data_IF_921589770467
#
_entry.id   IF_921589770467
#
_cell.length_a   1.000
_cell.length_b   1.000
_cell.length_c   1.000
_cell.angle_alpha   90.00
_cell.angle_beta   90.00
_cell.angle_gamma   90.00
#
_symmetry.space_group_name_H-M   'P 1'
#
loop_
_entity.id
_entity.type
_entity.pdbx_description
1 polymer ?
#
# COMPACT_ATOMS: atom_id res chain seq x y z
N UNK A 1 0.18 31.41 27.28
CA UNK A 1 -0.61 32.45 25.88
C UNK A 1 -0.66 33.84 26.03
N UNK A 2 -0.43 34.50 24.97
CA UNK A 2 -0.92 36.00 24.59
C UNK A 2 -2.12 36.23 24.39
N UNK A 3 -2.71 36.86 25.26
CA UNK A 3 -4.54 37.14 24.99
C UNK A 3 -4.70 37.88 23.33
N UNK A 4 -5.19 36.78 22.78
CA UNK A 4 -5.58 37.04 21.22
C UNK A 4 -6.53 38.08 21.36
N UNK A 5 -6.90 39.56 20.96
CA UNK A 5 -8.00 40.68 20.97
C UNK A 5 -9.07 40.09 20.30
N UNK A 6 -10.05 40.14 20.27
CA UNK A 6 -11.28 39.14 19.96
C UNK A 6 -11.67 39.61 18.46
N UNK A 7 -11.32 40.38 17.78
CA UNK A 7 -11.49 40.34 16.12
C UNK A 7 -10.26 39.43 15.92
N UNK A 8 -9.20 39.35 16.13
CA UNK A 8 -8.16 37.98 15.78
C UNK A 8 -8.50 37.06 15.84
N UNK A 9 -9.15 36.72 17.07
CA UNK A 9 -9.30 35.93 17.23
C UNK A 9 -10.44 35.04 16.65
N UNK A 10 -11.66 35.64 16.01
CA UNK A 10 -12.77 35.59 15.10
C UNK A 10 -11.97 35.13 13.98
N UNK A 11 -11.31 35.85 13.38
CA UNK A 11 -10.64 35.46 11.99
C UNK A 11 -9.70 34.18 11.78
N UNK A 12 -9.05 34.43 13.31
CA UNK A 12 -8.14 32.90 12.92
C UNK A 12 -9.32 31.57 12.95
N UNK A 13 -10.36 31.97 13.97
CA UNK A 13 -11.26 30.46 14.19
C UNK A 13 -11.82 30.44 12.82
N UNK A 14 -12.39 31.90 11.55
CA UNK A 14 -13.11 31.29 10.82
C UNK A 14 -11.95 30.59 9.88
N UNK A 15 -10.53 30.91 9.74
CA UNK A 15 -9.95 30.44 8.89
C UNK A 15 -10.21 28.92 9.12
N UNK A 16 -9.78 28.63 10.31
CA UNK A 16 -9.66 26.91 11.17
C UNK A 16 -10.77 26.27 10.36
N UNK A 17 -11.74 26.89 10.76
CA UNK A 17 -13.32 26.44 10.84
C UNK A 17 -13.33 25.95 9.26
N UNK A 18 -12.66 27.42 8.31
CA UNK A 18 -13.22 27.20 6.82
C UNK A 18 -12.11 25.74 6.21
N UNK A 19 -10.58 26.13 6.41
CA UNK A 19 -9.95 25.17 6.09
C UNK A 19 -10.22 23.52 6.88
N UNK A 20 -10.80 23.69 7.96
CA UNK A 20 -11.50 21.86 8.38
C UNK A 20 -12.67 21.37 7.34
N UNK A 21 -13.52 22.51 7.23
CA UNK A 21 -14.66 22.36 6.50
C UNK A 21 -14.27 22.16 5.13
N UNK A 22 -13.17 22.28 4.43
CA UNK A 22 -12.74 22.61 2.89
C UNK A 22 -12.13 20.88 2.91
N UNK A 23 -11.13 20.31 4.10
CA UNK A 23 -10.64 19.72 4.21
C UNK A 23 -11.38 18.27 4.47
N UNK A 24 -12.39 18.46 5.21
CA UNK A 24 -13.62 17.18 5.18
C UNK A 24 -14.48 16.86 3.99
N UNK A 25 -14.61 18.39 3.36
CA UNK A 25 -15.21 17.83 1.90
C UNK A 25 -14.27 16.73 0.81
N UNK A 26 -12.78 17.42 1.15
CA UNK A 26 -11.98 16.34 0.19
C UNK A 26 -12.02 15.50 0.48
N UNK A 27 -11.86 15.01 1.72
CA UNK A 27 -11.77 13.71 3.30
C UNK A 27 -13.01 12.37 2.12
N UNK A 28 -13.98 13.11 1.94
CA UNK A 28 -15.00 11.97 1.75
C UNK A 28 -16.51 12.67 0.95
N UNK A 29 -15.85 13.86 -0.04
CA UNK A 29 -16.51 13.88 -1.17
C UNK A 29 -16.19 13.56 -2.38
N UNK A 30 -16.30 12.70 -3.50
CA UNK A 30 -16.14 13.11 -4.70
C UNK A 30 -15.95 14.06 -5.40
N UNK A 31 -15.85 14.69 -6.18
CA UNK A 31 -15.76 16.33 -6.74
C UNK A 31 -15.71 15.55 -8.50
N UNK A 32 -16.76 16.35 -8.85
CA UNK A 32 -16.44 16.53 -10.68
C UNK A 32 -16.48 18.05 -11.17
N UNK A 33 -14.66 18.19 -11.63
CA UNK A 33 -14.75 19.77 -12.20
C UNK A 33 -14.65 19.83 -13.58
N UNK A 34 -15.35 20.33 -14.52
CA UNK A 34 -15.05 20.36 -15.82
C UNK A 34 -15.34 19.10 -16.58
N UNK A 35 -13.95 18.37 -16.76
CA UNK A 35 -13.59 17.01 -17.42
C UNK A 35 -12.92 16.53 -16.60
N UNK A 36 -12.87 16.74 -15.49
CA UNK A 36 -11.62 15.68 -14.05
C UNK A 36 -12.31 15.65 -12.82
N UNK A 37 -12.77 14.12 -12.78
CA UNK A 37 -13.41 13.53 -11.47
C UNK A 37 -12.12 13.24 -10.29
N UNK A 38 -12.18 14.11 -9.64
CA UNK A 38 -11.65 13.98 -8.41
C UNK A 38 -12.22 12.69 -7.62
N UNK A 39 -11.35 11.74 -7.26
CA UNK A 39 -12.25 10.77 -5.82
C UNK A 39 -11.61 11.93 -4.82
N UNK A 40 -12.22 11.52 -3.54
CA UNK A 40 -11.95 11.92 -1.95
C UNK A 40 -10.98 11.32 -1.85
N UNK A 41 -9.83 11.50 -0.65
CA UNK A 41 -8.57 11.12 -0.58
C UNK A 41 -9.42 9.86 0.48
N UNK A 42 -10.44 9.34 0.89
CA UNK A 42 -10.93 8.08 1.18
C UNK A 42 -11.42 7.10 0.07
N UNK A 43 -11.66 7.89 -0.85
CA UNK A 43 -11.85 6.70 -1.97
C UNK A 43 -10.54 6.32 -2.56
N UNK A 44 -9.76 7.42 -2.75
CA UNK A 44 -8.19 6.86 -3.70
C UNK A 44 -7.49 6.43 -2.99
N UNK A 45 -7.46 6.30 -2.05
CA UNK A 45 -6.63 5.28 -1.09
C UNK A 45 -6.47 3.40 -1.63
N UNK A 46 -5.59 2.86 -1.76
CA UNK A 46 -5.33 1.82 -2.03
C UNK A 46 -6.52 1.06 -0.85
N UNK A 47 -6.87 0.05 -1.46
CA UNK A 47 -7.69 -1.17 -0.73
C UNK A 47 -7.72 -2.40 -0.46
N UNK A 48 -7.39 -2.75 0.46
CA UNK A 48 -7.24 -4.46 0.45
C UNK A 48 -8.54 -5.24 0.40
N UNK A 49 -8.33 -6.57 0.10
CA UNK A 49 -9.14 -7.54 -0.13
C UNK A 49 -10.38 -7.88 0.53
N UNK A 50 -10.12 -7.09 2.45
CA UNK A 50 -10.82 -7.52 3.28
C UNK A 50 -11.80 -6.16 3.39
N UNK A 51 -11.61 -5.30 2.72
CA UNK A 51 -12.63 -4.32 2.49
C UNK A 51 -13.25 -4.15 1.20
N UNK A 52 -12.75 -4.08 -0.06
CA UNK A 52 -12.93 -4.29 -0.97
C UNK A 52 -12.84 -5.29 -1.95
N UNK A 53 -13.90 -5.42 -2.95
CA UNK A 53 -13.89 -7.12 -3.52
C UNK A 53 -12.72 -7.23 -4.42
N UNK A 54 -12.74 -8.40 -4.90
CA UNK A 54 -11.10 -8.52 -5.38
C UNK A 54 -10.89 -10.14 -4.73
N UNK A 55 -9.59 -10.40 -5.65
CA UNK A 55 -8.47 -11.80 -5.80
C UNK A 55 -7.47 -11.57 -4.68
N UNK A 56 -7.08 -12.92 -4.63
CA UNK A 56 -6.09 -13.12 -3.43
C UNK A 56 -5.51 -14.28 -4.29
N UNK A 57 -4.15 -14.60 -5.02
CA UNK A 57 -3.20 -15.43 -5.14
C UNK A 57 -2.21 -15.22 -4.11
N UNK A 58 -2.14 -17.04 -4.26
CA UNK A 58 -0.83 -17.48 -3.28
C UNK A 58 0.02 -18.70 -4.24
N UNK A 59 1.36 -17.75 -4.68
CA UNK A 59 2.33 -18.49 -5.18
C UNK A 59 3.09 -19.41 -3.82
N UNK A 60 3.37 -20.49 -4.15
CA UNK A 60 4.18 -21.33 -3.42
C UNK A 60 5.99 -21.10 -4.15
N UNK A 61 6.89 -21.05 -3.60
CA UNK A 61 8.32 -21.17 -3.70
C UNK A 61 9.16 -22.29 -3.28
N UNK A 62 9.70 -22.22 -4.46
CA UNK A 62 10.39 -23.58 -4.52
C UNK A 62 11.61 -23.11 -4.58
N UNK A 63 12.24 -24.20 -3.30
CA UNK A 63 13.87 -23.88 -2.81
C UNK A 63 13.82 -22.79 -1.75
N UNK A 64 14.84 -22.54 -1.48
CA UNK A 64 14.84 -21.62 -0.61
C UNK A 64 15.88 -20.29 -0.51
N UNK A 65 15.61 -18.98 -0.42
CA UNK A 65 16.05 -17.83 -1.22
C UNK A 65 16.20 -16.66 -0.16
N UNK A 66 16.87 -16.00 -0.56
CA UNK A 66 17.04 -14.51 0.52
C UNK A 66 16.38 -13.94 0.76
N UNK A 67 15.79 -12.89 1.45
CA UNK A 67 14.54 -11.90 1.29
C UNK A 67 14.97 -10.83 0.37
N UNK A 68 16.17 -10.79 -0.04
CA UNK A 68 16.14 -9.34 -0.94
C UNK A 68 15.77 -10.21 -2.45
N UNK A 69 16.45 -11.15 -2.88
CA UNK A 69 15.95 -12.14 -3.66
C UNK A 69 14.23 -11.98 -4.01
N UNK A 70 13.51 -12.56 -2.88
CA UNK A 70 12.45 -12.44 -2.67
C UNK A 70 11.36 -11.09 -3.10
N UNK A 71 11.89 -10.41 -2.32
CA UNK A 71 11.48 -8.80 -2.40
C UNK A 71 11.62 -8.28 -4.05
N UNK A 72 12.91 -8.56 -4.92
CA UNK A 72 13.30 -8.12 -6.60
C UNK A 72 12.25 -8.77 -7.20
N UNK A 73 11.57 -10.11 -6.94
CA UNK A 73 10.63 -11.35 -7.59
C UNK A 73 9.05 -10.67 -7.28
N UNK A 74 9.24 -10.24 -6.23
CA UNK A 74 7.70 -9.66 -5.47
C UNK A 74 7.45 -8.33 -6.67
N UNK A 75 8.50 -7.30 -7.04
CA UNK A 75 8.54 -6.29 -7.53
C UNK A 75 7.95 -6.22 -9.41
N UNK A 76 8.97 -7.36 -9.54
CA UNK A 76 8.66 -7.97 -11.05
C UNK A 76 7.47 -8.64 -11.30
N UNK A 77 6.82 -9.28 -10.23
CA UNK A 77 5.24 -9.94 -10.41
C UNK A 77 4.32 -8.50 -10.10
N UNK A 78 4.85 -7.72 -9.22
CA UNK A 78 3.40 -6.53 -9.05
C UNK A 78 3.51 -5.84 -10.66
N UNK A 79 5.02 -5.43 -10.76
CA UNK A 79 5.09 -4.54 -12.54
C UNK A 79 4.15 -5.42 -13.20
N UNK A 80 4.36 -7.25 -13.75
CA UNK A 80 3.61 -7.48 -14.47
C UNK A 80 2.19 -7.36 -14.49
N UNK A 81 1.48 -7.79 -13.22
CA UNK A 81 0.14 -7.65 -13.12
C UNK A 81 -0.68 -5.89 -12.96
N UNK A 82 0.66 -4.92 -12.64
CA UNK A 82 -0.09 -4.12 -12.65
C UNK A 82 -0.21 -3.40 -14.30
N UNK A 83 0.47 -3.74 -15.30
CA UNK A 83 0.68 -4.00 -16.27
C UNK A 83 -0.17 -4.16 -17.16
N UNK A 84 -0.55 -5.61 -16.83
CA UNK A 84 -1.73 -6.42 -17.70
C UNK A 84 -3.13 -5.71 -17.08
N UNK A 85 -3.51 -4.99 -16.21
CA UNK A 85 -4.37 -3.99 -15.73
C UNK A 85 -5.32 -4.54 -14.90
N UNK A 86 -5.23 -6.05 -14.13
CA UNK A 86 -6.18 -6.29 -13.22
C UNK A 86 -6.56 -5.39 -11.62
N UNK A 87 -5.91 -4.42 -11.85
CA UNK A 87 -6.27 -2.81 -11.05
C UNK A 87 -5.29 -2.94 -9.89
N UNK A 88 -5.43 -2.55 -8.37
CA UNK A 88 -4.90 -2.16 -7.47
C UNK A 88 -3.97 -3.82 -6.47
N UNK A 89 -2.70 -3.51 -7.12
CA UNK A 89 -1.38 -4.78 -6.76
C UNK A 89 -1.14 -4.92 -5.39
N UNK A 90 -1.32 -5.49 -4.67
CA UNK A 90 -0.30 -5.43 -3.31
C UNK A 90 0.28 -7.00 -2.99
N UNK A 91 1.52 -7.52 -3.29
CA UNK A 91 2.77 -8.31 -3.13
C UNK A 91 2.74 -8.03 -1.90
N UNK A 92 3.56 -9.12 -1.45
CA UNK A 92 4.20 -9.27 -0.33
C UNK A 92 4.47 -11.14 0.15
N UNK A 93 6.00 -11.29 0.76
CA UNK A 93 6.08 -12.36 1.14
C UNK A 93 5.37 -12.60 2.29
N UNK A 94 4.42 -13.86 2.65
CA UNK A 94 3.91 -15.04 3.28
C UNK A 94 4.36 -15.86 3.91
N UNK A 95 4.64 -15.80 5.38
CA UNK A 95 5.81 -17.27 5.82
C UNK A 95 7.04 -17.07 5.18
N UNK A 96 7.73 -18.18 5.29
CA UNK A 96 8.90 -18.76 4.66
C UNK A 96 8.88 -18.52 2.72
N UNK A 97 8.17 -19.57 2.62
CA UNK A 97 8.00 -19.82 1.48
C UNK A 97 6.46 -19.81 0.19
N UNK A 98 6.29 -18.42 0.58
CA UNK A 98 5.08 -18.52 0.00
C UNK A 98 5.22 -16.50 -0.67
N UNK A 99 4.04 -16.28 -1.59
CA UNK A 99 4.25 -14.92 -1.76
C UNK A 99 3.32 -14.77 -2.20
N UNK A 100 2.44 -13.86 -1.27
CA UNK A 100 1.04 -13.59 -1.50
C UNK A 100 0.95 -12.11 -2.39
N UNK A 101 -0.40 -12.28 -3.11
CA UNK A 101 -0.79 -11.15 -4.46
C UNK A 101 -2.14 -10.72 -3.97
N UNK A 102 -2.59 -9.80 -3.62
CA UNK A 102 -3.89 -9.24 -3.23
C UNK A 102 -4.64 -8.32 -4.14
N UNK A 103 -5.21 -8.19 -4.74
CA UNK A 103 -6.00 -7.41 -6.27
C UNK A 103 -6.90 -7.04 -5.40
N UNK A 104 -7.06 -5.97 -5.79
CA UNK A 104 -8.03 -5.16 -5.00
C UNK A 104 -8.69 -4.08 -6.84
N UNK A 105 -9.59 -4.57 -6.83
CA UNK A 105 -10.89 -4.01 -7.65
C UNK A 105 -11.94 -5.23 -8.42
N UNK A 106 -12.92 -5.27 -8.54
CA UNK A 106 -13.87 -5.92 -9.03
C UNK A 106 -12.98 -6.63 -10.61
N UNK A 107 -12.74 -7.61 -10.78
CA UNK A 107 -12.31 -7.83 -11.68
C UNK A 107 -13.10 -8.41 -12.04
N UNK A 108 -14.27 -8.15 -13.67
CA UNK A 108 -15.49 -7.86 -14.08
C UNK A 108 -15.63 -9.23 -14.50
N UNK A 109 -16.66 -9.81 -13.37
CA UNK A 109 -17.32 -11.29 -13.69
C UNK A 109 -16.94 -11.62 -14.88
N UNK A 110 -16.94 -11.15 -16.11
CA UNK A 110 -16.80 -11.64 -17.78
C UNK A 110 -15.57 -12.26 -17.69
N UNK A 111 -14.49 -10.94 -17.55
CA UNK A 111 -12.67 -11.35 -16.99
C UNK A 111 -12.50 -12.37 -16.15
N UNK A 112 -12.96 -13.17 -15.12
CA UNK A 112 -12.55 -13.86 -14.23
C UNK A 112 -11.80 -15.21 -14.71
N UNK A 113 -12.25 -15.35 -15.61
CA UNK A 113 -11.16 -17.41 -16.41
C UNK A 113 -10.18 -16.69 -16.72
N UNK A 114 -10.38 -15.50 -17.88
CA UNK A 114 -9.10 -14.93 -18.21
C UNK A 114 -8.49 -14.29 -17.49
N UNK A 115 -8.22 -13.89 -15.98
CA UNK A 115 -7.56 -13.31 -15.01
C UNK A 115 -6.84 -14.38 -14.01
N UNK A 116 -7.73 -15.41 -13.85
CA UNK A 116 -7.17 -16.31 -13.38
C UNK A 116 -6.02 -17.46 -14.42
N UNK A 117 -6.38 -17.72 -15.66
CA UNK A 117 -5.57 -18.25 -16.34
C UNK A 117 -4.16 -17.55 -16.82
N UNK A 118 -4.12 -15.91 -16.82
CA UNK A 118 -3.12 -15.32 -16.57
C UNK A 118 -2.32 -14.99 -15.09
N UNK A 119 -2.91 -15.37 -14.11
CA UNK A 119 -2.34 -15.31 -12.45
C UNK A 119 -1.88 -17.07 -12.86
N UNK A 120 -2.47 -17.63 -13.27
CA UNK A 120 -1.54 -19.37 -13.20
C UNK A 120 -0.52 -18.99 -14.20
N UNK A 121 -0.61 -18.75 -15.24
CA UNK A 121 0.32 -18.21 -16.55
C UNK A 121 1.85 -17.77 -15.76
N UNK A 122 1.50 -17.17 -14.64
CA UNK A 122 2.68 -16.31 -14.27
C UNK A 122 3.74 -17.12 -12.98
N UNK A 123 2.98 -18.44 -12.37
CA UNK A 123 3.94 -19.32 -12.01
C UNK A 123 4.59 -20.37 -13.04
N UNK A 124 5.24 -20.02 -13.00
CA UNK A 124 6.29 -20.40 -14.77
C UNK A 124 7.02 -21.07 -14.34
N UNK A 125 7.86 -21.37 -13.14
CA UNK A 125 9.15 -21.57 -12.93
C UNK A 125 10.24 -21.34 -13.82
N UNK A 126 10.92 -21.86 -13.77
CA UNK A 126 12.51 -21.84 -14.57
C UNK A 126 12.47 -21.56 -16.10
N UNK A 127 12.26 -20.47 -16.66
CA UNK A 127 12.22 -20.04 -18.04
C UNK A 127 14.08 -20.13 -19.02
N UNK A 128 14.02 -21.20 -19.77
CA UNK A 128 15.22 -21.26 -20.25
C UNK A 128 14.88 -21.69 -21.99
N UNK A 129 15.80 -20.55 -22.91
CA UNK A 129 15.72 -21.37 -24.43
C UNK A 129 17.14 -21.98 -24.61
N UNK A 130 16.95 -23.39 -25.45
CA UNK A 130 17.62 -24.33 -25.83
C UNK A 130 17.94 -24.27 -27.32
N UNK A 131 19.14 -25.02 -27.71
CA UNK A 131 19.07 -25.03 -29.24
C UNK A 131 18.89 -26.40 -29.41
N UNK A 132 18.82 -27.19 -28.46
CA UNK A 132 18.20 -28.79 -28.50
C UNK A 132 16.46 -29.03 -27.94
N UNK A 133 15.83 -29.57 -28.77
CA UNK A 133 14.47 -30.00 -28.42
C UNK A 133 14.44 -31.69 -27.65
N UNK A 134 15.38 -31.44 -26.31
CA UNK A 134 15.77 -32.36 -25.05
C UNK A 134 14.72 -31.46 -24.29
N UNK A 135 13.97 -32.21 -23.36
CA UNK A 135 13.63 -31.39 -21.96
C UNK A 135 14.62 -31.52 -21.27
N UNK A 136 15.51 -32.86 -21.07
CA UNK A 136 16.53 -32.75 -20.49
C UNK A 136 17.67 -32.20 -20.37
N UNK A 137 17.90 -31.50 -21.58
CA UNK A 137 18.90 -30.83 -21.72
C UNK A 137 19.07 -29.59 -20.83
N UNK A 138 20.13 -29.79 -19.93
CA UNK A 138 20.65 -28.36 -19.46
C UNK A 138 22.28 -28.36 -19.21
N UNK A 139 22.72 -26.84 -18.50
CA UNK A 139 23.48 -26.92 -18.46
C UNK A 139 24.52 -27.85 -17.19
N UNK A 140 24.17 -27.84 -16.29
CA UNK A 140 24.09 -29.00 -15.00
C UNK A 140 23.31 -30.05 -15.12
N UNK A 141 24.52 -31.28 -16.05
CA UNK A 141 23.65 -32.61 -15.92
C UNK A 141 23.63 -32.91 -14.20
N UNK A 142 22.72 -34.09 -14.15
CA UNK A 142 22.88 -34.67 -13.08
C UNK A 142 24.14 -35.42 -12.81
N UNK A 143 24.57 -35.83 -11.38
CA UNK A 143 25.74 -36.34 -11.21
C UNK A 143 26.27 -37.65 -12.17
N UNK A 144 27.41 -37.71 -12.90
CA UNK A 144 27.94 -38.57 -13.95
C UNK A 144 27.45 -38.46 -15.19
N UNK A 145 26.70 -37.45 -15.50
CA UNK A 145 26.33 -37.46 -16.53
C UNK A 145 27.60 -36.30 -17.54
N UNK A 146 27.94 -35.95 -18.28
CA UNK A 146 28.63 -35.15 -19.36
C UNK A 146 28.04 -33.86 -19.97
N UNK A 147 27.87 -32.73 -19.82
CA UNK A 147 27.52 -31.75 -20.63
C UNK A 147 27.47 -31.48 -22.28
N UNK A 148 26.30 -31.93 -23.36
CA UNK A 148 27.11 -32.09 -24.72
C UNK A 148 27.61 -30.85 -24.46
N UNK A 149 29.09 -30.40 -25.19
CA UNK A 149 29.57 -29.19 -25.72
C UNK A 149 28.81 -28.86 -27.08
N UNK A 150 27.80 -28.90 -27.70
CA UNK A 150 26.72 -27.98 -28.50
C UNK A 150 25.54 -27.69 -28.06
N UNK A 151 25.56 -28.05 -26.67
CA UNK A 151 24.12 -27.62 -26.31
C UNK A 151 24.40 -26.17 -25.73
N UNK A 152 23.48 -25.34 -26.08
CA UNK A 152 23.61 -23.21 -25.63
C UNK A 152 22.22 -23.72 -24.77
N UNK A 153 22.45 -22.89 -23.69
CA UNK A 153 21.08 -22.50 -22.77
C UNK A 153 20.78 -21.50 -22.46
N UNK A 154 19.92 -20.34 -22.28
CA UNK A 154 20.22 -19.12 -22.33
C UNK A 154 18.98 -19.57 -20.63
N UNK A 155 19.20 -18.99 -19.69
CA UNK A 155 18.44 -18.96 -18.45
C UNK A 155 18.00 -17.29 -18.73
N UNK A 156 16.63 -16.88 -18.78
CA UNK A 156 16.18 -15.92 -18.42
C UNK A 156 16.31 -15.43 -17.54
N UNK A 157 16.24 -15.54 -16.40
CA UNK A 157 17.27 -14.75 -15.01
C UNK A 157 18.20 -14.15 -15.17
N UNK A 158 19.57 -15.14 -15.92
CA UNK A 158 20.78 -14.80 -15.95
C UNK A 158 21.16 -14.03 -17.14
N UNK A 159 20.27 -14.14 -17.97
CA UNK A 159 20.70 -13.88 -19.53
C UNK A 159 20.33 -12.86 -20.20
N UNK A 160 18.68 -12.82 -20.24
CA UNK A 160 18.03 -11.51 -20.40
C UNK A 160 17.82 -10.64 -19.59
N UNK A 161 18.52 -9.49 -19.88
CA UNK A 161 18.41 -7.95 -19.41
C UNK A 161 17.17 -6.96 -19.26
N UNK A 162 16.28 -6.99 -20.61
CA UNK A 162 15.29 -6.42 -21.04
C UNK A 162 13.78 -6.94 -22.01
N UNK A 163 13.41 -7.32 -21.94
CA UNK A 163 11.78 -7.26 -23.05
C UNK A 163 10.78 -5.86 -23.26
N UNK A 164 10.72 -6.39 -24.90
CA UNK A 164 10.15 -5.06 -25.21
C UNK A 164 8.70 -5.70 -25.88
N UNK A 165 7.87 -5.50 -26.02
CA UNK A 165 6.75 -5.22 -27.31
C UNK A 165 7.14 -4.65 -28.16
N UNK A 166 7.31 -5.00 -29.09
CA UNK A 166 7.26 -3.87 -30.98
C UNK A 166 6.47 -4.13 -31.90
N UNK A 167 5.69 -3.29 -32.37
CA UNK A 167 4.58 -3.11 -33.85
C UNK A 167 5.25 -2.45 -34.45
N UNK A 168 4.83 -2.57 -35.87
CA UNK A 168 5.44 -1.92 -37.21
C UNK A 168 3.98 -1.59 -37.90
N UNK A 169 2.70 -1.76 -37.63
CA UNK A 169 1.42 -1.79 -37.89
C UNK A 169 0.69 -2.66 -38.57
N UNK A 170 2.07 -3.93 -38.81
CA UNK A 170 1.36 -4.95 -39.90
C UNK A 170 2.04 -6.41 -39.24
N UNK A 171 2.90 -6.26 -38.42
CA UNK A 171 3.64 -7.46 -37.67
C UNK A 171 4.12 -6.66 -36.25
N UNK A 172 3.27 -7.48 -35.52
CA UNK A 172 3.45 -7.58 -33.68
C UNK A 172 4.66 -8.80 -33.38
N UNK A 173 5.23 -8.29 -32.19
CA UNK A 173 6.57 -8.90 -31.82
C UNK A 173 7.26 -8.87 -30.49
N UNK A 174 8.16 -9.41 -29.97
CA UNK A 174 8.74 -8.82 -28.68
C UNK A 174 10.65 -8.73 -29.13
N UNK A 175 10.85 -8.04 -28.73
CA UNK A 175 12.25 -7.65 -28.95
C UNK A 175 12.97 -8.35 -27.24
N UNK A 176 13.42 -8.91 -27.47
CA UNK A 176 14.86 -9.79 -25.85
C UNK A 176 16.00 -9.16 -26.24
N UNK A 177 16.39 -8.33 -25.26
CA UNK A 177 18.12 -7.90 -25.10
C UNK A 177 18.69 -8.93 -23.92
N UNK A 178 19.88 -8.98 -24.43
CA UNK A 178 20.58 -9.65 -23.62
C UNK A 178 21.81 -9.22 -22.84
N UNK A 179 21.64 -9.67 -21.52
CA UNK A 179 23.37 -8.71 -21.13
C UNK A 179 24.31 -9.31 -21.38
N UNK A 180 25.58 -9.52 -21.17
CA UNK A 180 27.13 -9.71 -22.35
C UNK A 180 26.94 -10.99 -22.47
N UNK A 181 26.65 -12.09 -21.34
CA UNK A 181 26.83 -13.38 -21.47
C UNK A 181 26.01 -13.81 -22.17
N UNK A 182 24.65 -13.56 -22.21
CA UNK A 182 23.19 -14.06 -22.62
C UNK A 182 24.07 -13.57 -24.49
N UNK A 183 24.31 -12.85 -24.77
CA UNK A 183 24.55 -12.39 -26.06
C UNK A 183 25.93 -13.12 -26.47
N UNK A 184 26.98 -13.28 -25.76
CA UNK A 184 27.99 -14.45 -26.53
C UNK A 184 27.17 -15.81 -26.36
N UNK A 185 25.98 -16.59 -25.64
CA UNK A 185 25.55 -17.54 -25.63
C UNK A 185 24.74 -17.45 -27.02
N UNK A 186 24.47 -16.38 -27.22
CA UNK A 186 23.19 -15.93 -28.48
C UNK A 186 23.82 -15.72 -29.84
N UNK A 187 24.69 -15.72 -30.06
CA UNK A 187 25.57 -15.71 -31.06
C UNK A 187 26.25 -16.67 -31.31
N UNK A 188 26.37 -17.72 -29.91
CA UNK A 188 26.72 -19.33 -30.41
C UNK A 188 25.66 -19.70 -31.16
N UNK A 189 24.63 -19.13 -30.96
CA UNK A 189 22.99 -20.24 -31.34
C UNK A 189 22.93 -19.97 -32.67
N UNK A 190 23.19 -19.07 -33.61
CA UNK A 190 23.45 -18.51 -34.67
C UNK A 190 23.11 -19.50 -36.08
N UNK A 191 22.08 -19.90 -36.63
CA UNK A 191 22.20 -20.98 -37.20
C UNK A 191 21.08 -22.32 -36.86
N UNK A 192 21.18 -22.30 -35.50
CA UNK A 192 20.67 -22.95 -34.60
C UNK A 192 19.09 -23.07 -34.46
N UNK A 193 18.09 -23.75 -34.34
CA UNK A 193 16.71 -23.80 -33.48
C UNK A 193 16.95 -23.48 -32.22
N UNK A 194 16.27 -22.28 -31.62
CA UNK A 194 15.98 -22.07 -30.12
C UNK A 194 14.93 -22.57 -30.01
N UNK A 195 14.60 -23.53 -28.84
CA UNK A 195 12.91 -23.66 -28.18
C UNK A 195 13.11 -23.11 -26.75
N UNK A 196 11.74 -22.25 -26.39
CA UNK A 196 11.28 -22.30 -25.52
C UNK A 196 11.06 -23.21 -24.62
N UNK A 197 11.65 -23.29 -22.87
CA UNK A 197 11.28 -24.05 -22.07
C UNK A 197 10.33 -23.72 -20.86
N UNK A 198 9.45 -23.71 -20.04
CA UNK A 198 8.96 -23.25 -18.95
C UNK A 198 8.83 -23.69 -18.05
N UNK A 199 9.68 -24.13 -16.82
CA UNK A 199 9.10 -25.34 -15.93
C UNK A 199 10.17 -26.83 -16.24
N UNK A 200 10.49 -26.57 -17.13
CA UNK A 200 11.29 -28.21 -17.74
C UNK A 200 10.13 -28.31 -19.18
N UNK A 201 9.66 -28.22 -19.30
CA UNK A 201 8.52 -28.11 -20.15
C UNK A 201 8.43 -27.58 -21.59
N UNK A 202 8.68 -27.72 -22.69
CA UNK A 202 8.88 -26.61 -23.68
C UNK A 202 7.22 -26.17 -24.31
N UNK A 203 7.32 -24.45 -24.11
CA UNK A 203 6.18 -24.14 -24.51
C UNK A 203 6.33 -23.08 -25.72
N UNK A 204 5.35 -22.76 -26.07
CA UNK A 204 4.13 -23.72 -26.14
C UNK A 204 3.96 -25.06 -26.63
N UNK A 205 3.02 -26.07 -26.12
CA UNK A 205 3.08 -27.43 -26.57
C UNK A 205 3.05 -27.77 -28.32
N UNK A 206 4.48 -28.66 -28.31
CA UNK A 206 4.66 -28.98 -29.79
C UNK A 206 3.83 -28.62 -30.99
N UNK A 207 3.42 -27.40 -31.03
CA UNK A 207 2.71 -27.26 -33.13
C UNK A 207 3.70 -26.05 -33.50
N UNK A 208 4.19 -25.35 -32.51
CA UNK A 208 5.23 -23.99 -33.41
C UNK A 208 6.45 -23.15 -32.35
N UNK A 209 7.18 -24.20 -31.34
CA UNK A 209 8.12 -23.98 -30.66
C UNK A 209 9.87 -23.59 -31.39
N UNK A 210 9.67 -23.54 -32.64
CA UNK A 210 10.85 -23.23 -33.12
C UNK A 210 10.84 -21.74 -33.68
N UNK A 211 11.64 -21.03 -32.62
CA UNK A 211 12.19 -19.63 -32.86
C UNK A 211 13.33 -19.41 -33.51
N UNK A 212 13.55 -19.62 -34.63
CA UNK A 212 14.71 -19.08 -35.23
C UNK A 212 15.68 -17.73 -34.64
N UNK A 213 16.95 -18.49 -34.74
CA UNK A 213 17.87 -17.32 -34.35
C UNK A 213 18.34 -16.07 -35.29
N UNK A 214 18.12 -15.16 -35.06
CA UNK A 214 18.84 -14.39 -36.40
C UNK A 214 19.89 -14.71 -36.46
N UNK A 215 20.29 -14.81 -37.63
CA UNK A 215 21.55 -15.07 -38.79
C UNK A 215 22.01 -14.28 -38.69
N UNK A 216 22.19 -12.74 -38.14
CA UNK A 216 23.03 -12.06 -37.91
C UNK A 216 23.82 -12.29 -36.69
N UNK A 217 25.38 -12.59 -36.76
CA UNK A 217 26.46 -12.74 -35.34
C UNK A 217 26.62 -11.34 -34.79
N UNK A 218 25.92 -10.55 -35.69
CA UNK A 218 26.27 -8.75 -34.78
C UNK A 218 24.90 -8.69 -34.24
N UNK A 219 24.02 -9.17 -34.00
CA UNK A 219 22.62 -9.34 -33.21
C UNK A 219 22.93 -9.05 -31.93
N UNK A 220 22.02 -7.88 -31.46
CA UNK A 220 22.28 -7.90 -29.83
C UNK A 220 21.25 -8.27 -29.25
N UNK A 221 20.32 -8.83 -29.92
CA UNK A 221 18.62 -8.58 -29.79
C UNK A 221 18.31 -10.17 -30.09
N UNK A 222 17.08 -10.76 -29.63
CA UNK A 222 16.16 -11.85 -30.34
C UNK A 222 14.71 -11.16 -30.66
N UNK A 223 14.60 -11.57 -31.67
CA UNK A 223 12.88 -10.87 -32.42
C UNK A 223 12.44 -12.26 -32.14
N UNK A 224 11.37 -12.41 -31.58
CA UNK A 224 9.88 -13.42 -31.65
C UNK A 224 8.79 -12.47 -32.57
N UNK A 225 8.67 -12.84 -33.67
CA UNK A 225 7.56 -12.18 -34.21
C UNK A 225 5.92 -13.31 -34.16
N UNK A 226 4.97 -12.44 -33.90
CA UNK A 226 4.11 -13.12 -33.77
C UNK A 226 2.26 -12.86 -34.82
N UNK A 227 1.63 -13.48 -35.35
CA UNK A 227 0.29 -13.51 -35.90
C UNK A 227 -0.42 -12.40 -35.28
N UNK A 228 -0.71 -12.65 -33.71
CA UNK A 228 -1.67 -12.02 -32.92
C UNK A 228 -1.07 -10.95 -31.73
N UNK A 229 -1.79 -9.97 -31.03
CA UNK A 229 -1.63 -9.23 -30.28
C UNK A 229 -1.80 -9.98 -28.82
N UNK A 230 -2.18 -11.10 -29.02
CA UNK A 230 -2.94 -11.91 -27.87
C UNK A 230 -2.30 -12.99 -27.45
N UNK A 231 -0.93 -13.50 -28.58
CA UNK A 231 0.22 -14.22 -28.57
C UNK A 231 1.19 -13.48 -27.84
N UNK A 232 1.69 -11.57 -28.45
CA UNK A 232 3.16 -11.38 -27.51
C UNK A 232 2.46 -11.00 -26.44
N UNK A 233 1.00 -10.71 -26.21
CA UNK A 233 1.10 -10.42 -24.92
C UNK A 233 1.54 -11.52 -23.94
N UNK A 234 1.11 -12.82 -24.10
CA UNK A 234 1.22 -14.32 -23.68
C UNK A 234 2.75 -14.21 -23.31
N UNK A 235 3.38 -14.16 -24.43
CA UNK A 235 4.99 -14.56 -24.21
C UNK A 235 5.26 -13.44 -23.41
N UNK A 236 5.00 -12.20 -23.72
CA UNK A 236 5.58 -11.23 -22.94
C UNK A 236 5.78 -11.07 -21.47
N UNK A 237 4.69 -11.67 -21.19
CA UNK A 237 4.63 -11.62 -19.42
C UNK A 237 5.09 -12.93 -19.27
N UNK A 238 5.20 -14.33 -19.80
CA UNK A 238 5.84 -15.47 -19.68
C UNK A 238 6.89 -15.20 -19.26
N UNK A 239 7.83 -14.40 -20.63
CA UNK A 239 9.00 -14.17 -20.43
C UNK A 239 9.34 -13.27 -18.95
N UNK A 240 8.47 -12.64 -18.88
CA UNK A 240 8.72 -11.40 -17.80
C UNK A 240 8.89 -12.63 -16.27
N UNK A 241 7.75 -12.75 -16.66
CA UNK A 241 7.97 -13.79 -15.20
C UNK A 241 9.26 -14.91 -15.09
N UNK A 242 9.47 -15.42 -16.23
CA UNK A 242 10.37 -16.33 -16.04
C UNK A 242 11.96 -15.50 -15.53
N UNK A 243 11.81 -14.29 -15.92
CA UNK A 243 13.03 -13.13 -15.15
C UNK A 243 13.11 -13.37 -14.15
N UNK A 244 12.22 -13.96 -13.01
CA UNK A 244 12.40 -13.75 -11.56
C UNK A 244 13.25 -14.72 -10.27
N UNK A 245 13.87 -14.22 -10.17
CA UNK A 245 15.22 -15.22 -9.36
C UNK A 245 14.36 -16.04 -8.77
N UNK A 246 13.12 -16.06 -8.03
CA UNK A 246 12.65 -17.24 -7.30
C UNK A 246 11.76 -18.10 -8.29
N UNK A 247 11.70 -18.92 -8.39
CA UNK A 247 11.06 -20.16 -8.93
C UNK A 247 9.72 -20.08 -8.39
N UNK A 248 8.87 -20.05 -9.03
CA UNK A 248 7.18 -20.53 -8.54
C UNK A 248 6.75 -21.64 -8.70
N UNK A 249 5.73 -22.07 -7.90
CA UNK A 249 5.05 -23.63 -8.25
C UNK A 249 4.13 -23.25 -8.88
N UNK A 250 4.03 -24.20 -10.50
CA UNK A 250 2.41 -23.83 -11.50
C UNK A 250 1.97 -24.79 -10.65
N UNK A 251 2.06 -26.03 -9.71
CA UNK A 251 1.14 -26.70 -9.58
C UNK A 251 0.26 -26.55 -7.95
N UNK A 252 0.93 -25.98 -7.20
CA UNK A 252 -0.06 -25.18 -5.92
C UNK A 252 0.28 -23.31 -6.42
N UNK A 253 -0.96 -22.80 -7.22
CA UNK A 253 -1.12 -21.53 -7.11
C UNK A 253 -2.56 -21.86 -6.37
N UNK A 254 -2.83 -20.84 -5.39
CA UNK A 254 -4.24 -20.71 -4.80
C UNK A 254 -5.11 -19.46 -4.86
N UNK A 255 -5.71 -19.64 -5.90
CA UNK A 255 -6.70 -18.78 -6.37
C UNK A 255 -7.99 -18.28 -5.59
N UNK A 256 -7.86 -17.10 -4.17
CA UNK A 256 -9.50 -17.23 -3.54
C UNK A 256 -9.79 -15.51 -3.92
N UNK A 257 -11.74 -16.10 -4.51
CA UNK A 257 -12.48 -14.48 -4.61
C UNK A 257 -12.51 -13.72 -3.01
N UNK A 258 -12.85 -12.87 -2.47
CA UNK A 258 -13.48 -12.28 -1.70
C UNK A 258 -14.52 -11.73 -2.38
N UNK A 259 -15.73 -12.34 -1.80
CA UNK A 259 -17.14 -11.78 -2.56
C UNK A 259 -17.45 -10.30 -2.06
N UNK A 260 -18.00 -9.32 -2.87
CA UNK A 260 -18.14 -8.21 -2.89
C UNK A 260 -19.05 -7.76 -1.55
N UNK A 261 -20.03 -8.82 -0.74
CA UNK A 261 -20.64 -8.58 -0.08
C UNK A 261 -20.27 -8.85 1.14
N UNK A 262 -19.63 -9.71 1.41
CA UNK A 262 -17.90 -9.84 2.63
C UNK A 262 -17.38 -8.46 2.73
N UNK A 263 -17.03 -7.84 1.96
CA UNK A 263 -15.95 -7.02 1.88
C UNK A 263 -16.58 -5.42 1.93
N UNK A 264 -17.88 -5.69 1.31
CA UNK A 264 -18.83 -4.24 1.59
C UNK A 264 -19.16 -4.39 3.32
N UNK A 265 -19.75 -5.77 3.51
CA UNK A 265 -19.83 -5.83 5.05
C UNK A 265 -18.76 -5.50 6.17
N UNK A 266 -17.67 -5.85 5.36
CA UNK A 266 -16.62 -5.55 6.60
C UNK A 266 -16.16 -3.93 6.68
N UNK A 267 -15.96 -3.41 5.02
CA UNK A 267 -16.09 -1.57 4.95
C UNK A 267 -16.70 -1.02 5.67
N UNK A 268 -18.13 -1.42 5.82
CA UNK A 268 -19.11 -1.17 6.41
C UNK A 268 -18.97 -0.92 7.97
N UNK A 269 -18.77 -2.13 8.68
CA UNK A 269 -18.61 -2.12 9.95
C UNK A 269 -17.19 -1.25 10.41
N UNK A 270 -16.25 -1.41 9.49
CA UNK A 270 -15.22 -0.25 10.32
C UNK A 270 -15.32 0.59 10.28
N UNK A 271 -16.03 1.56 8.67
CA UNK A 271 -16.62 2.81 9.36
C UNK A 271 -17.30 3.08 10.13
N UNK A 272 -18.20 2.18 10.01
CA UNK A 272 -19.44 2.75 11.71
C UNK A 272 -18.41 2.26 13.15
N UNK A 273 -17.96 1.71 13.47
CA UNK A 273 -16.69 1.62 14.20
C UNK A 273 -15.77 2.58 14.60
N UNK A 274 -15.08 2.99 13.58
CA UNK A 274 -14.29 3.85 13.37
C UNK A 274 -15.37 5.69 13.90
N UNK A 275 -16.55 5.49 13.17
CA UNK A 275 -17.16 6.80 13.38
C UNK A 275 -17.95 6.48 14.85
N UNK A 276 -18.41 5.48 15.25
CA UNK A 276 -19.35 5.29 16.93
C UNK A 276 -18.07 5.75 17.54
N UNK A 277 -16.84 4.92 17.83
CA UNK A 277 -15.30 5.25 18.59
C UNK A 277 -15.21 6.91 18.73
N UNK A 278 -15.17 7.54 17.31
CA UNK A 278 -14.84 8.70 17.85
C UNK A 278 -16.19 9.82 18.19
N UNK A 279 -17.58 9.57 17.57
CA UNK A 279 -18.25 10.29 17.86
C UNK A 279 -18.56 10.03 19.54
N UNK A 280 -18.32 8.53 19.96
CA UNK A 280 -18.73 8.44 21.41
C UNK A 280 -17.54 9.01 22.32
N UNK A 281 -16.47 9.02 21.44
CA UNK A 281 -15.24 9.69 22.51
C UNK A 281 -15.15 11.54 22.92
N UNK A 282 -15.44 12.01 21.70
CA UNK A 282 -15.85 13.51 21.26
C UNK A 282 -17.07 13.91 22.54
N UNK A 283 -18.41 12.87 22.37
CA UNK A 283 -19.39 13.26 23.35
C UNK A 283 -18.97 13.15 24.91
N UNK A 284 -18.24 12.41 25.04
CA UNK A 284 -17.72 12.07 26.31
C UNK A 284 -16.61 13.43 26.86
N UNK A 285 -15.74 13.66 25.95
CA UNK A 285 -15.41 14.91 26.46
C UNK A 285 -16.13 16.30 26.24
N UNK A 286 -17.21 16.44 25.43
CA UNK A 286 -17.85 17.52 25.75
C UNK A 286 -18.67 17.82 26.82
N UNK A 287 -19.08 16.45 27.47
CA UNK A 287 -19.76 16.14 28.70
C UNK A 287 -18.86 16.59 29.88
N UNK A 288 -18.03 16.24 29.95
CA UNK A 288 -16.95 15.94 31.12
C UNK A 288 -16.06 17.45 31.26
N UNK A 289 -15.64 18.32 30.09
CA UNK A 289 -15.30 19.18 29.71
C UNK A 289 -15.58 20.49 29.54
N UNK A 290 -16.69 20.08 28.97
CA UNK A 290 -17.18 21.15 28.04
C UNK A 290 -16.62 22.18 27.12
N UNK A 291 -16.54 23.34 26.91
CA UNK A 291 -15.48 24.09 26.18
C UNK A 291 -14.29 24.03 25.94
N UNK A 292 -13.70 23.15 26.67
CA UNK A 292 -12.29 22.67 26.43
C UNK A 292 -12.47 21.60 25.47
N UNK A 293 -13.57 20.87 25.10
CA UNK A 293 -13.36 19.46 24.20
C UNK A 293 -13.49 20.27 23.24
N UNK A 294 -13.85 21.63 22.24
CA UNK A 294 -14.17 22.10 20.99
C UNK A 294 -12.15 22.30 20.53
N UNK A 295 -11.26 22.42 21.18
CA UNK A 295 -10.21 22.39 20.96
C UNK A 295 -9.97 20.87 20.46
N UNK A 296 -10.07 20.19 21.06
CA UNK A 296 -9.98 18.67 20.60
C UNK A 296 -10.80 18.33 19.69
N UNK A 297 -12.00 18.60 19.80
CA UNK A 297 -12.95 18.05 18.35
C UNK A 297 -12.32 19.08 16.81
N UNK A 298 -12.65 20.17 16.97
CA UNK A 298 -11.63 20.58 15.67
C UNK A 298 -10.53 20.45 14.91
N UNK A 299 -9.39 20.00 15.97
CA UNK A 299 -7.84 19.64 15.70
C UNK A 299 -8.57 18.22 15.46
N UNK A 300 -8.87 17.43 16.23
CA UNK A 300 -8.87 15.77 15.77
C UNK A 300 -9.15 16.04 14.49
N UNK A 301 -10.69 16.81 13.70
CA UNK A 301 -11.11 16.57 12.19
C UNK A 301 -10.15 17.24 11.22
N UNK A 302 -9.46 18.45 11.49
CA UNK A 302 -8.60 18.64 10.93
C UNK A 302 -7.28 17.59 10.43
N UNK A 303 -6.79 17.11 11.20
CA UNK A 303 -5.61 15.93 11.22
C UNK A 303 -6.07 14.91 10.63
N UNK A 304 -7.44 14.29 10.86
CA UNK A 304 -7.96 13.33 10.10
C UNK A 304 -8.56 13.80 8.40
N UNK A 305 -8.65 14.72 8.34
CA UNK A 305 -8.45 15.16 6.83
C UNK A 305 -6.77 15.48 6.48
N UNK A 306 -6.21 15.77 7.04
CA UNK A 306 -4.64 15.78 6.55
C UNK A 306 -3.79 14.10 6.78
N UNK A 307 -4.67 13.13 7.64
CA UNK A 307 -3.83 11.90 7.90
C UNK A 307 -4.40 10.89 6.36
N UNK A 308 -5.81 11.49 6.29
CA UNK A 308 -6.31 10.73 4.34
C UNK A 308 -5.58 11.20 3.20
N UNK A 309 -5.24 12.73 3.51
CA UNK A 309 -5.15 12.96 2.43
C UNK A 309 -3.53 12.35 2.19
N UNK A 310 -2.93 12.34 3.31
CA UNK A 310 -1.24 11.92 3.49
C UNK A 310 -1.11 10.05 2.67
N UNK A 311 -1.94 9.76 3.33
CA UNK A 311 -2.22 7.91 3.24
C UNK A 311 -2.84 7.69 1.64
N UNK A 312 -3.18 8.68 0.96
CA UNK A 312 -3.57 8.80 -0.45
C UNK A 312 -2.57 8.69 -0.97
N UNK A 313 -1.26 9.47 -0.54
CA UNK A 313 -0.02 10.15 -0.97
C UNK A 313 0.99 9.11 -1.31
N UNK A 314 0.62 8.13 -0.36
CA UNK A 314 1.62 6.96 -0.36
C UNK A 314 1.16 5.87 -0.72
N UNK A 315 1.69 5.48 -1.82
CA UNK A 315 1.22 4.54 -3.30
C UNK A 315 1.65 3.05 -2.79
N UNK A 316 2.23 3.32 -1.44
CA UNK A 316 2.64 1.56 -1.04
C UNK A 316 1.96 1.12 0.30
N UNK A 317 0.87 1.81 0.69
CA UNK A 317 -0.06 1.63 1.74
C UNK A 317 -0.94 0.92 1.30
N UNK A 318 -1.47 -0.17 1.80
CA UNK A 318 -3.07 -0.55 1.58
C UNK A 318 -3.65 -0.70 2.65
N UNK A 319 -4.82 -0.11 2.76
CA UNK A 319 -5.61 0.16 3.68
C UNK A 319 -6.71 -1.03 4.06
N UNK A 320 -6.65 -1.45 4.58
CA UNK A 320 -7.60 -2.46 5.00
C UNK A 320 -8.50 -2.50 6.58
N UNK A 321 -9.15 -3.89 7.00
CA UNK A 321 -10.18 -3.65 8.03
C UNK A 321 -9.45 -3.12 9.13
N UNK A 322 -8.38 -3.44 9.38
CA UNK A 322 -7.12 -3.38 10.14
C UNK A 322 -7.04 -2.10 10.66
N UNK A 323 -6.55 -0.81 9.43
CA UNK A 323 -6.57 0.05 9.21
C UNK A 323 -7.60 1.09 10.36
N UNK A 324 -9.07 0.54 10.26
CA UNK A 324 -10.44 1.00 11.09
C UNK A 324 -10.09 1.18 12.60
N UNK A 325 -9.25 -0.36 13.16
CA UNK A 325 -8.83 -0.27 14.38
C UNK A 325 -7.86 0.57 14.72
N UNK A 326 -7.12 0.30 13.97
CA UNK A 326 -5.73 1.58 14.57
C UNK A 326 -6.12 2.77 14.47
N UNK A 327 -7.03 3.55 13.42
CA UNK A 327 -8.00 4.96 14.28
C UNK A 327 -8.74 4.99 14.91
N UNK A 328 -9.84 3.34 15.57
CA UNK A 328 -10.05 3.74 16.65
C UNK A 328 -9.40 3.93 18.06
N UNK A 329 -8.16 3.32 17.91
CA UNK A 329 -7.07 2.76 18.89
C UNK A 329 -6.67 4.04 18.75
N UNK A 330 -6.17 5.19 17.97
CA UNK A 330 -5.58 6.59 17.83
C UNK A 330 -6.36 7.16 18.56
N UNK A 331 -8.03 7.73 17.99
CA UNK A 331 -9.20 8.36 18.42
C UNK A 331 -8.46 7.68 20.52
N UNK A 332 -9.01 6.93 20.58
CA UNK A 332 -8.63 6.80 22.09
C UNK A 332 -7.65 7.30 22.32
N UNK A 333 -6.85 7.27 21.93
CA UNK A 333 -5.12 7.39 22.51
C UNK A 333 -5.03 9.24 22.87
N UNK A 334 -5.84 9.83 21.69
CA UNK A 334 -6.21 11.15 21.40
C UNK A 334 -6.70 11.96 22.73
N UNK A 335 -8.17 10.81 22.56
CA UNK A 335 -8.98 11.05 24.00
C UNK A 335 -8.59 11.22 25.44
N UNK A 336 -8.08 10.04 25.67
CA UNK A 336 -6.73 9.74 27.11
C UNK A 336 -5.90 11.33 27.18
N UNK A 337 -5.21 11.49 26.62
CA UNK A 337 -4.16 12.31 26.68
C UNK A 337 -5.02 13.64 26.64
N UNK A 338 -5.87 14.00 25.97
CA UNK A 338 -6.67 15.26 26.17
C UNK A 338 -7.92 15.17 27.20
N UNK A 339 -8.17 14.36 27.74
CA UNK A 339 -8.95 14.04 28.86
C UNK A 339 -7.89 14.33 29.94
N UNK A 340 -6.53 13.61 30.05
CA UNK A 340 -5.67 14.24 31.58
C UNK A 340 -5.64 15.61 31.34
N UNK A 341 -4.89 16.61 30.19
CA UNK A 341 -4.70 17.97 30.52
C UNK A 341 -5.64 18.50 31.23
N UNK A 342 -7.47 18.27 30.38
CA UNK A 342 -8.12 18.84 30.90
C UNK A 342 -8.39 18.88 32.55
N UNK A 343 -8.17 17.60 32.71
CA UNK A 343 -8.49 17.11 34.35
C UNK A 343 -7.15 18.05 35.26
N UNK A 344 -6.67 17.96 34.48
CA UNK A 344 -5.19 19.16 35.58
C UNK A 344 -5.55 21.06 35.14
N UNK A 345 -6.05 20.97 34.09
CA UNK A 345 -6.97 22.55 33.64
C UNK A 345 -7.53 22.56 34.79
N UNK A 346 -8.98 21.93 35.42
CA UNK A 346 -9.93 22.04 35.90
C UNK A 346 -9.29 21.88 37.47
N UNK A 347 -7.88 21.43 38.22
CA UNK A 347 -7.40 21.54 39.15
C UNK A 347 -6.45 22.37 39.33
N UNK A 348 -5.69 23.40 38.57
CA UNK A 348 -5.15 24.37 38.30
C UNK A 348 -6.28 25.64 39.06
N UNK A 349 -7.72 25.60 38.08
CA UNK A 349 -8.34 26.47 38.15
C UNK A 349 -9.16 26.65 39.64
N UNK A 350 -9.42 25.17 40.22
CA UNK A 350 -9.89 24.86 41.43
C UNK A 350 -8.91 25.47 42.38
N UNK A 351 -7.50 25.88 42.27
CA UNK A 351 -6.89 26.55 43.10
C UNK A 351 -6.49 28.11 43.12
N UNK A 352 -7.45 28.27 42.18
CA UNK A 352 -7.85 29.87 41.54
C UNK A 352 -6.96 30.76 41.01
N UNK A 353 -5.97 30.01 39.86
CA UNK A 353 -5.70 30.45 38.57
C UNK A 353 -6.32 31.17 37.75
N UNK A 354 -6.04 32.56 36.91
CA UNK A 354 -6.65 32.40 35.48
C UNK A 354 -6.83 30.90 34.73
N UNK A 355 -8.27 31.71 34.02
CA UNK A 355 -8.12 30.37 32.76
C UNK A 355 -6.99 29.98 31.93
N UNK A 356 -6.00 31.16 31.60
CA UNK A 356 -4.85 31.39 30.56
C UNK A 356 -3.81 30.50 30.80
N UNK A 357 -3.68 31.05 32.48
CA UNK A 357 -2.45 30.65 33.32
C UNK A 357 -2.91 29.32 33.54
N UNK A 358 -4.27 28.57 33.94
CA UNK A 358 -4.06 27.19 34.26
C UNK A 358 -4.03 26.30 33.21
N UNK A 359 -4.46 26.45 32.35
CA UNK A 359 -4.22 26.00 30.91
C UNK A 359 -2.84 25.70 30.39
N UNK A 360 -1.73 27.26 30.58
CA UNK A 360 -0.57 27.03 30.00
C UNK A 360 0.37 26.14 31.32
N UNK A 361 -0.19 25.91 32.52
CA UNK A 361 0.74 25.15 33.41
C UNK A 361 0.07 23.56 33.60
N UNK A 362 -0.97 23.54 32.85
CA UNK A 362 -1.56 22.12 32.86
C UNK A 362 -0.56 21.39 31.42
N UNK A 363 -0.51 22.39 30.47
CA UNK A 363 0.13 21.61 29.32
C UNK A 363 2.12 21.65 29.50
N UNK A 364 2.20 22.12 30.69
CA UNK A 364 3.89 22.14 30.84
C UNK A 364 3.78 21.28 31.68
N UNK A 365 3.05 20.63 32.76
CA UNK A 365 2.59 19.26 33.37
C UNK A 365 2.71 18.06 32.51
N UNK A 366 1.76 18.27 31.91
CA UNK A 366 1.54 17.43 31.18
C UNK A 366 2.42 17.31 29.83
N UNK A 367 3.64 17.74 29.29
CA UNK A 367 4.52 17.87 28.23
C UNK A 367 5.24 16.39 28.07
N UNK A 368 6.17 16.02 29.56
CA UNK A 368 6.57 15.03 28.93
C UNK A 368 5.67 13.44 28.69
N UNK A 369 4.56 13.28 29.64
CA UNK A 369 3.62 12.45 29.48
C UNK A 369 3.05 12.48 27.59
N UNK A 370 3.15 13.47 27.43
CA UNK A 370 2.50 13.54 25.31
C UNK A 370 3.48 13.16 24.91
N UNK A 371 4.47 14.16 24.80
CA UNK A 371 5.74 13.19 24.24
C UNK A 371 6.50 11.89 24.49
N UNK A 372 6.53 11.28 25.64
CA UNK A 372 6.75 10.20 25.37
C UNK A 372 5.59 9.04 25.00
N UNK A 373 3.96 9.55 25.48
CA UNK A 373 3.64 8.58 24.50
C UNK A 373 3.83 8.51 23.11
N UNK A 374 3.49 10.05 22.54
CA UNK A 374 3.53 9.76 21.61
C UNK A 374 4.84 9.42 20.15
N UNK A 375 6.21 9.57 21.03
CA UNK A 375 7.34 8.85 20.79
C UNK A 375 7.72 7.76 20.87
N UNK A 376 7.01 6.76 21.74
CA UNK A 376 6.42 5.23 21.91
C UNK A 376 5.69 4.96 20.61
N UNK A 377 4.62 5.38 20.65
CA UNK A 377 3.71 5.49 19.54
C UNK A 377 3.94 5.34 18.20
N UNK A 378 5.32 6.58 18.03
CA UNK A 378 5.72 6.87 16.61
C UNK A 378 6.68 5.78 16.36
N UNK A 379 7.77 4.96 17.22
CA UNK A 379 8.16 4.25 17.24
C UNK A 379 7.74 2.86 16.87
N UNK A 380 6.57 2.45 17.37
CA UNK A 380 6.01 1.24 17.11
C UNK A 380 5.36 1.30 15.51
N UNK A 381 4.92 3.04 15.47
CA UNK A 381 4.52 2.55 14.31
C UNK A 381 5.49 2.29 12.89
N UNK A 382 6.47 3.39 13.05
CA UNK A 382 7.74 2.77 12.18
C UNK A 382 8.11 1.82 12.10
N UNK A 383 8.13 0.29 13.22
CA UNK A 383 8.67 -0.44 13.22
C UNK A 383 7.77 -1.26 12.69
N UNK A 384 6.37 -1.39 12.24
CA UNK A 384 5.38 -1.77 11.65
C UNK A 384 5.49 -1.45 10.33
N UNK A 385 5.68 -0.23 10.29
CA UNK A 385 5.82 0.56 8.53
C UNK A 385 6.63 -0.02 7.66
N UNK A 386 8.11 -0.24 8.40
CA UNK A 386 9.39 -1.05 7.38
C UNK A 386 8.84 -2.44 7.95
N UNK A 387 8.77 -3.14 8.70
CA UNK A 387 8.74 -4.28 8.95
C UNK A 387 8.13 -5.39 8.98
N UNK A 388 6.70 -4.55 8.49
CA UNK A 388 5.34 -5.54 8.85
C UNK A 388 5.17 -6.00 7.49
N UNK A 389 4.29 -6.70 6.76
CA UNK A 389 3.60 -6.65 5.72
C UNK A 389 1.86 -7.01 5.41
N UNK A 390 1.70 -6.78 4.50
CA UNK A 390 0.21 -6.69 3.88
C UNK A 390 -0.32 -5.58 4.63
N UNK A 391 -2.05 -5.92 5.49
CA UNK A 391 -2.51 -4.70 5.82
C UNK A 391 -1.50 -4.32 7.46
N UNK A 392 -0.68 -4.92 7.67
CA UNK A 392 -0.23 -4.41 9.25
C UNK A 392 0.63 -3.05 8.77
N UNK A 393 1.19 -2.80 7.23
CA UNK A 393 1.72 -1.60 6.80
C UNK A 393 0.56 -0.30 7.31
N UNK A 394 -0.08 -0.79 6.98
CA UNK A 394 -1.81 0.40 6.94
C UNK A 394 -1.68 1.01 8.33
N UNK A 395 -1.84 -0.45 9.54
CA UNK A 395 -1.56 0.15 10.83
C UNK A 395 -0.20 0.91 11.54
N UNK A 396 0.91 0.00 11.06
CA UNK A 396 2.32 0.91 11.11
C UNK A 396 1.93 2.31 10.78
N UNK A 397 1.58 3.02 9.32
CA UNK A 397 1.63 3.85 9.10
C UNK A 397 0.30 5.37 9.88
N UNK A 398 -0.37 4.71 9.86
CA UNK A 398 -1.56 5.27 10.70
C UNK A 398 -0.98 5.49 12.35
N UNK A 399 -0.63 5.07 13.14
CA UNK A 399 0.27 5.01 13.84
C UNK A 399 0.86 5.91 14.14
N UNK A 400 2.14 5.47 13.32
CA UNK A 400 3.30 6.97 12.60
C UNK A 400 2.69 8.13 12.43
N UNK A 401 1.89 8.30 11.75
CA UNK A 401 1.16 9.84 11.07
C UNK A 401 0.34 10.40 12.03
N UNK A 402 -0.44 9.44 12.80
CA UNK A 402 -1.25 9.84 14.09
C UNK A 402 -0.89 10.59 15.03
N UNK A 403 0.46 9.54 15.55
CA UNK A 403 0.87 10.20 16.73
C UNK A 403 2.03 11.55 16.60
N UNK A 404 2.34 12.03 15.44
CA UNK A 404 3.25 13.04 14.56
C UNK A 404 1.86 13.83 14.62
N UNK A 405 0.85 13.78 14.29
CA UNK A 405 -0.61 14.70 14.05
C UNK A 405 -0.82 15.62 15.69
N UNK A 406 -1.16 13.92 16.17
CA UNK A 406 -1.22 14.31 17.86
C UNK A 406 -0.51 14.83 18.93
N UNK A 407 1.42 14.89 18.55
CA UNK A 407 1.67 15.66 18.80
C UNK A 407 1.80 17.11 18.73
N UNK A 408 1.73 17.40 17.86
CA UNK A 408 1.72 18.74 16.87
C UNK A 408 -0.12 19.48 17.56
N UNK A 409 -1.06 18.88 17.47
CA UNK A 409 -1.82 18.87 17.93
C UNK A 409 -2.20 19.42 19.37
N UNK A 410 -1.74 18.75 20.32
CA UNK A 410 -1.82 19.05 21.94
C UNK A 410 -0.77 20.28 22.19
N UNK A 411 0.46 19.91 21.65
CA UNK A 411 1.27 21.12 21.77
C UNK A 411 1.41 22.27 21.04
N UNK A 412 0.88 22.23 20.62
CA UNK A 412 0.42 23.83 19.17
C UNK A 412 -0.81 24.04 18.90
N UNK A 413 -1.45 22.99 18.51
CA UNK A 413 -3.09 23.56 17.75
C UNK A 413 -3.95 23.61 18.53
N UNK A 414 -4.16 22.71 19.41
CA UNK A 414 -5.28 23.13 20.75
C UNK A 414 -4.74 24.16 21.81
N UNK A 415 -3.94 24.52 21.96
CA UNK A 415 -3.25 25.84 22.62
C UNK A 415 -3.64 27.43 21.94
N UNK A 416 -3.56 27.09 20.19
CA UNK A 416 -4.02 27.91 19.52
C UNK A 416 -5.53 28.26 19.72
N UNK A 417 -6.28 27.15 19.44
CA UNK A 417 -7.53 27.16 19.70
C UNK A 417 -8.39 27.05 20.78
N UNK A 418 -7.33 27.04 22.35
CA UNK A 418 -8.06 27.48 23.36
C UNK A 418 -7.95 29.29 23.74
N UNK A 419 -7.16 29.52 22.83
CA UNK A 419 -6.53 31.18 22.75
C UNK A 419 -7.67 31.70 22.15
N UNK A 420 -8.05 31.23 20.90
CA UNK A 420 -9.28 31.99 20.36
C UNK A 420 -10.66 31.87 20.77
N UNK A 421 -10.96 30.33 21.78
CA UNK A 421 -11.97 30.00 21.90
C UNK A 421 -12.65 30.93 23.53
N UNK A 422 -11.35 31.17 24.42
CA UNK A 422 -11.08 31.75 25.41
C UNK A 422 -11.37 33.52 25.59
N UNK A 423 -11.02 34.39 24.19
CA UNK A 423 -11.55 35.27 23.29
C UNK A 423 -12.46 35.69 23.10
N UNK A 424 -13.32 34.58 22.51
CA UNK A 424 -15.01 34.83 22.02
C UNK A 424 -15.86 34.36 22.86
N UNK A 425 -15.77 33.51 23.61
CA UNK A 425 -16.77 32.81 24.55
C UNK A 425 -16.13 33.47 26.25
N UNK A 426 -17.11 33.53 26.99
CA UNK A 426 -17.38 33.84 28.23
C UNK A 426 -16.88 33.03 29.30
N UNK A 427 -15.83 33.27 30.07
CA UNK A 427 -15.75 31.82 31.13
C UNK A 427 -16.37 31.18 31.78
N UNK A 428 -18.01 31.29 31.92
CA UNK A 428 -19.04 30.60 32.31
C UNK A 428 -18.70 29.18 31.24
N UNK A 429 -18.43 28.74 29.89
CA UNK A 429 -18.44 27.92 29.60
C UNK A 429 -17.56 26.89 29.88
N UNK A 430 -16.13 27.82 30.33
CA UNK A 430 -15.29 26.58 30.87
C UNK A 430 -15.38 26.29 32.33
N UNK A 431 -15.44 26.90 33.27
CA UNK A 431 -16.09 26.96 34.93
C UNK A 431 -17.04 25.52 35.28
N UNK A 432 -16.84 25.07 35.62
CA UNK A 432 -17.57 24.23 36.35
C UNK A 432 -18.60 24.90 37.62
N UNK A 433 -20.16 24.98 37.66
CA UNK A 433 -21.11 25.70 38.20
C UNK A 433 -20.38 24.90 39.63
N UNK A 434 -19.86 25.82 41.07
CA UNK A 434 -19.45 25.31 41.96
C UNK A 434 -20.72 25.13 42.83
N UNK A 435 -21.42 23.94 42.59
CA UNK A 435 -22.72 23.73 43.15
C UNK A 435 -23.44 21.96 42.59
N UNK A 436 -22.32 20.97 42.29
CA UNK A 436 -23.21 19.93 42.27
C UNK A 436 -22.43 18.52 42.76
N UNK A 437 -21.58 19.51 44.10
CA UNK A 437 -20.60 18.54 45.26
C UNK A 437 -21.64 18.89 46.39
N UNK A 438 -22.61 18.46 46.61
CA UNK A 438 -22.93 18.25 48.15
C UNK A 438 -24.28 17.19 47.96
#
# INVERSE_FOLDING_TARGET
MKNLGKIKAIIISSVIVLVMAFGLVLSFVPMSFSKKDFESFGGAMKKATTIDAGMSVEYEIKGNYEDETVADSIKILTDIIGEYGLGSVNAYKKGDNKIRVDLSKPVLYSDRSSAEDFLESLATGKLEFKNKNDAKATLTPPEGETVDPTLIVIDATKHIEKVEKISNGQVSGLRIDFNKEGKSLYSSSVGSELYMFVGGKAWPSAQNNELSANTDPSAVSMYLMFNSSEAVDSYYYTIRAGMMAVELDSENVDIVYNSSKSAVAFNVAGIVLSVVVFLGLMILLLVKFKGFAIATIISSLVFLSLELFLMQAMNWVVFGFTGFIAFAAMALLYYILNAQVYSTIHSELKIGKSLTTATDDAYKKNLWVIVDTTAITLIVGLVLSFLATGEMVAVGTILALSSVLMAVGMLLFNRLIHSCVFSIFSEKLFRQTRGEEE
#
